data_IF_926148893937
#
_entry.id   IF_926148893937
#
_cell.length_a   1.000
_cell.length_b   1.000
_cell.length_c   1.000
_cell.angle_alpha   90.00
_cell.angle_beta   90.00
_cell.angle_gamma   90.00
#
_symmetry.space_group_name_H-M   'P 1'
#
loop_
_entity.id
_entity.type
_entity.pdbx_description
1 polymer ?
#
# COMPACT_ATOMS: atom_id res chain seq x y z
N UNK A 1 1.49 -3.54 4.05
CA UNK A 1 2.90 -4.49 4.22
C UNK A 1 3.73 -3.76 3.99
N UNK A 2 5.27 -3.03 4.74
CA UNK A 2 6.12 -2.47 4.28
C UNK A 2 7.11 -3.97 3.42
N UNK A 3 7.74 -3.95 2.47
CA UNK A 3 8.33 -4.50 2.26
C UNK A 3 10.02 -4.12 2.52
N UNK A 4 10.57 -4.68 3.59
CA UNK A 4 12.29 -4.96 3.90
C UNK A 4 12.83 -5.58 3.45
N UNK A 5 13.81 -5.06 2.17
CA UNK A 5 14.89 -6.18 1.65
C UNK A 5 15.92 -6.34 2.51
N UNK A 6 16.51 -7.63 2.81
CA UNK A 6 17.68 -8.00 3.65
C UNK A 6 18.87 -7.78 3.07
N UNK A 7 19.98 -7.63 4.10
CA UNK A 7 21.39 -7.24 3.97
C UNK A 7 21.98 -8.30 3.21
N UNK A 8 23.21 -7.39 2.57
CA UNK A 8 24.04 -7.99 2.48
C UNK A 8 25.38 -8.76 3.12
N UNK A 9 25.87 -9.88 2.83
CA UNK A 9 26.33 -10.84 4.50
C UNK A 9 27.63 -10.02 3.75
N UNK A 10 28.78 -9.20 4.44
CA UNK A 10 30.32 -9.36 4.13
C UNK A 10 30.97 -10.08 5.38
N UNK A 11 31.85 -11.05 5.08
CA UNK A 11 32.76 -12.00 5.68
C UNK A 11 33.61 -11.09 6.10
N UNK A 12 33.96 -10.26 7.38
CA UNK A 12 34.93 -10.01 8.37
C UNK A 12 34.75 -8.92 9.30
N UNK A 13 34.93 -9.56 10.42
CA UNK A 13 34.27 -8.79 11.57
C UNK A 13 35.39 -7.68 11.69
N UNK A 14 35.02 -6.50 10.81
CA UNK A 14 35.42 -5.28 11.32
C UNK A 14 34.58 -4.81 12.44
N UNK A 15 35.03 -4.03 13.26
CA UNK A 15 34.89 -3.00 14.26
C UNK A 15 33.91 -2.09 13.94
N UNK A 16 33.00 -1.85 13.27
CA UNK A 16 32.56 -0.17 13.00
C UNK A 16 31.98 0.52 13.90
N UNK A 17 32.83 1.53 13.91
CA UNK A 17 32.26 2.70 14.94
C UNK A 17 31.59 3.68 14.13
N UNK A 18 29.41 4.28 14.10
CA UNK A 18 29.35 5.18 13.60
C UNK A 18 29.65 6.44 14.67
N UNK A 19 30.04 7.47 14.02
CA UNK A 19 29.67 8.43 14.44
C UNK A 19 28.84 9.35 13.97
N UNK A 20 28.09 10.33 14.99
CA UNK A 20 27.12 11.07 14.34
C UNK A 20 27.34 12.24 15.39
N UNK A 21 27.76 13.41 14.85
CA UNK A 21 27.51 14.61 15.13
C UNK A 21 27.80 16.15 14.28
N UNK A 22 26.99 17.21 15.01
CA UNK A 22 27.27 18.32 14.01
C UNK A 22 28.52 19.04 13.57
N UNK A 23 29.58 18.55 14.07
CA UNK A 23 31.26 18.33 13.39
C UNK A 23 31.70 17.36 13.50
N UNK A 24 31.17 16.35 12.93
CA UNK A 24 31.75 14.63 12.86
C UNK A 24 33.40 14.89 12.02
N UNK A 25 33.53 16.17 11.65
CA UNK A 25 34.95 16.42 10.87
C UNK A 25 36.28 15.95 11.64
N UNK A 26 36.09 16.65 12.79
CA UNK A 26 37.07 17.08 14.09
C UNK A 26 37.50 15.36 14.52
N UNK A 27 35.95 15.23 14.91
CA UNK A 27 36.08 13.51 15.37
C UNK A 27 37.00 12.40 14.73
N UNK A 28 36.85 12.81 13.10
CA UNK A 28 36.97 12.12 12.17
C UNK A 28 38.85 12.12 12.12
N UNK A 29 39.07 13.75 11.57
CA UNK A 29 40.21 14.04 11.61
C UNK A 29 41.56 13.27 13.21
N UNK A 30 40.78 13.03 14.40
CA UNK A 30 41.63 13.04 15.50
C UNK A 30 41.50 11.63 15.30
N UNK A 31 40.63 10.37 14.95
CA UNK A 31 40.58 9.02 14.29
C UNK A 31 41.66 8.78 13.21
N UNK A 32 41.70 9.61 12.51
CA UNK A 32 42.90 9.30 11.63
C UNK A 32 44.15 9.49 12.09
N UNK A 33 44.67 10.22 12.79
CA UNK A 33 46.05 10.50 13.71
C UNK A 33 46.10 9.37 14.53
N UNK A 34 45.17 9.01 15.14
CA UNK A 34 45.86 7.47 15.87
C UNK A 34 45.83 6.24 15.62
N UNK A 35 44.89 5.96 14.46
CA UNK A 35 45.20 5.22 13.25
C UNK A 35 45.04 5.41 11.73
N UNK A 36 46.18 5.39 11.15
CA UNK A 36 46.10 6.34 9.85
C UNK A 36 45.86 5.43 8.49
N UNK A 37 45.31 4.17 9.12
CA UNK A 37 45.01 2.93 7.95
C UNK A 37 42.96 2.94 8.28
N UNK A 38 42.58 3.80 9.33
CA UNK A 38 41.32 4.05 9.46
C UNK A 38 40.48 4.24 8.02
N UNK A 39 40.09 3.27 7.23
CA UNK A 39 38.89 3.59 6.14
C UNK A 39 37.37 4.53 7.12
N UNK A 40 37.74 5.73 6.71
CA UNK A 40 36.64 6.67 7.01
C UNK A 40 35.43 6.47 5.88
N UNK A 41 34.43 5.89 5.71
CA UNK A 41 32.92 5.83 4.91
C UNK A 41 32.20 6.98 5.48
N UNK A 42 31.71 8.14 4.66
CA UNK A 42 30.83 8.78 4.71
C UNK A 42 29.55 8.08 4.25
N UNK A 43 28.89 7.38 5.61
CA UNK A 43 27.63 6.77 4.94
C UNK A 43 26.72 8.07 5.16
N UNK A 44 26.25 8.38 3.63
CA UNK A 44 25.07 9.26 3.99
C UNK A 44 23.91 8.83 4.68
N UNK A 45 23.82 9.61 5.69
CA UNK A 45 22.41 8.72 6.16
C UNK A 45 20.93 8.36 5.33
N UNK A 46 21.17 7.23 5.91
CA UNK A 46 20.20 6.04 5.12
C UNK A 46 19.29 7.47 5.27
N UNK A 47 18.58 7.82 4.65
CA UNK A 47 17.49 8.56 4.70
C UNK A 47 16.43 7.03 4.99
N UNK A 48 15.89 6.75 5.88
CA UNK A 48 14.97 6.09 6.17
C UNK A 48 13.53 7.02 6.17
N UNK A 49 13.32 7.79 5.30
CA UNK A 49 12.69 8.61 4.88
C UNK A 49 11.64 7.75 4.73
N UNK A 50 10.58 7.87 5.90
CA UNK A 50 9.06 6.91 5.96
C UNK A 50 8.16 7.78 4.76
N UNK A 51 8.34 7.52 3.63
CA UNK A 51 7.32 8.23 2.47
C UNK A 51 5.96 7.62 3.63
N UNK A 52 5.28 8.95 3.56
CA UNK A 52 3.65 8.75 3.82
C UNK A 52 2.78 8.22 2.38
N UNK A 53 2.26 7.10 2.40
CA UNK A 53 1.42 6.08 1.96
C UNK A 53 1.37 6.75 0.26
N UNK A 54 0.24 7.53 0.62
CA UNK A 54 -0.26 8.82 0.22
C UNK A 54 0.65 9.37 -1.17
N UNK A 55 1.64 9.67 -0.89
CA UNK A 55 3.08 10.28 -1.34
C UNK A 55 3.77 9.42 -2.46
N UNK A 56 3.61 8.00 -2.17
CA UNK A 56 4.43 7.18 -3.09
C UNK A 56 3.72 7.09 -4.39
N UNK A 57 4.23 6.99 -5.43
CA UNK A 57 4.31 6.79 -6.69
C UNK A 57 3.12 5.38 -7.31
N UNK A 58 3.74 4.01 -6.31
CA UNK A 58 2.76 3.52 -6.37
C UNK A 58 1.79 3.46 -5.90
N UNK A 59 1.21 3.77 -5.17
CA UNK A 59 0.02 3.97 -3.87
C UNK A 59 -0.62 5.02 -5.20
N UNK A 60 -0.23 5.90 -5.38
CA UNK A 60 -0.96 6.87 -6.76
C UNK A 60 -1.39 6.36 -7.47
N UNK A 61 -0.89 4.84 -8.22
CA UNK A 61 -1.03 4.37 -9.16
C UNK A 61 -2.14 3.31 -8.72
N UNK A 62 -2.03 2.32 -8.05
CA UNK A 62 -2.73 1.93 -7.02
C UNK A 62 -4.44 2.35 -7.01
N UNK A 63 -4.28 3.27 -6.46
CA UNK A 63 -5.48 4.39 -5.85
C UNK A 63 -6.13 5.07 -7.33
N UNK A 64 -5.57 4.91 -8.52
CA UNK A 64 -5.68 5.40 -9.58
C UNK A 64 -6.83 4.53 -10.53
N UNK A 65 -6.12 3.38 -10.32
CA UNK A 65 -6.58 2.28 -10.83
C UNK A 65 -8.07 1.44 -9.86
N UNK A 66 -8.23 1.86 -8.83
CA UNK A 66 -9.40 1.51 -8.16
C UNK A 66 -10.27 2.29 -8.21
N UNK A 67 -11.65 0.79 -8.21
CA UNK A 67 -13.23 1.76 -8.63
C UNK A 67 -13.65 0.24 -7.57
N UNK A 68 -15.30 0.70 -6.83
CA UNK A 68 -15.95 -0.01 -6.25
C UNK A 68 -16.04 -1.52 -6.63
N UNK A 69 -15.91 -1.76 -7.81
CA UNK A 69 -15.86 -3.28 -8.18
C UNK A 69 -14.68 -3.89 -7.99
N UNK A 70 -13.99 -3.52 -7.71
CA UNK A 70 -12.85 -4.33 -6.71
C UNK A 70 -13.08 -4.78 -5.80
N UNK A 71 -13.78 -3.77 -4.51
CA UNK A 71 -14.10 -3.96 -3.65
C UNK A 71 -15.26 -4.90 -3.29
N UNK A 72 -16.56 -4.91 -3.83
CA UNK A 72 -17.88 -5.84 -4.52
C UNK A 72 -16.85 -7.62 -4.74
N UNK A 73 -16.21 -7.67 -5.84
CA UNK A 73 -15.25 -9.11 -6.07
C UNK A 73 -14.82 -9.59 -4.66
N UNK A 74 -14.24 -8.52 -4.01
CA UNK A 74 -13.48 -9.17 -2.83
C UNK A 74 -14.39 -9.41 -1.70
N UNK A 75 -15.10 -8.92 -1.64
CA UNK A 75 -16.64 -8.86 -0.44
C UNK A 75 -17.14 -10.19 -0.88
N UNK A 76 -17.34 -10.46 -2.42
CA UNK A 76 -17.96 -11.72 -2.55
C UNK A 76 -17.41 -13.04 -2.18
N UNK A 77 -15.98 -12.58 -2.53
CA UNK A 77 -15.28 -13.71 -2.39
C UNK A 77 -14.55 -14.17 -1.03
N UNK A 78 -14.73 -13.23 0.16
CA UNK A 78 -14.46 -13.17 1.51
C UNK A 78 -16.17 -13.63 2.11
N UNK A 79 -16.88 -13.76 1.17
CA UNK A 79 -18.04 -14.34 1.90
C UNK A 79 -18.62 -16.01 0.97
N UNK A 80 -17.44 -16.86 0.54
CA UNK A 80 -17.61 -17.83 -0.13
C UNK A 80 -18.79 -17.61 -1.24
N UNK A 81 -18.95 -16.55 -1.73
CA UNK A 81 -20.48 -16.47 -2.86
C UNK A 81 -19.35 -16.39 -4.17
N UNK A 82 -20.47 -17.34 -4.97
CA UNK A 82 -20.40 -17.02 -6.66
C UNK A 82 -21.01 -15.82 -7.57
N UNK A 83 -20.65 -15.22 -8.39
CA UNK A 83 -21.61 -14.20 -8.52
C UNK A 83 -22.87 -14.53 -8.91
N UNK A 84 -23.29 -15.85 -9.15
CA UNK A 84 -24.73 -16.36 -9.34
C UNK A 84 -25.68 -16.08 -8.02
N UNK A 85 -25.07 -16.16 -6.85
CA UNK A 85 -25.52 -16.22 -5.57
C UNK A 85 -25.81 -14.68 -5.40
N UNK A 86 -24.76 -13.82 -5.22
CA UNK A 86 -24.50 -12.44 -5.21
C UNK A 86 -26.11 -12.09 -5.57
N UNK A 87 -26.10 -12.44 -7.32
CA UNK A 87 -27.00 -11.97 -7.87
C UNK A 87 -28.21 -12.45 -7.59
N UNK A 88 -28.66 -13.51 -6.79
CA UNK A 88 -30.06 -13.56 -6.70
C UNK A 88 -29.92 -13.07 -5.08
N UNK A 89 -28.96 -12.96 -4.29
CA UNK A 89 -29.58 -12.34 -2.71
C UNK A 89 -30.00 -10.69 -3.16
N UNK A 90 -28.81 -9.83 -4.38
CA UNK A 90 -29.43 -8.91 -4.76
C UNK A 90 -30.15 -7.95 -5.19
N UNK A 91 -31.26 -9.19 -5.93
CA UNK A 91 -32.13 -9.01 -6.93
C UNK A 91 -31.52 -9.01 -7.56
N UNK A 92 -30.07 -9.11 -8.44
CA UNK A 92 -29.93 -8.63 -9.95
C UNK A 92 -29.36 -9.78 -10.70
N UNK A 93 -28.98 -9.36 -11.67
CA UNK A 93 -28.28 -10.40 -12.71
C UNK A 93 -26.54 -10.73 -12.65
N UNK A 94 -26.70 -12.16 -13.33
CA UNK A 94 -24.69 -12.15 -12.68
C UNK A 94 -24.35 -11.59 -13.67
N UNK A 95 -24.86 -11.01 -14.93
CA UNK A 95 -24.25 -10.32 -15.94
C UNK A 95 -24.08 -8.90 -15.22
N UNK A 96 -25.24 -8.20 -14.35
CA UNK A 96 -24.75 -7.23 -13.62
C UNK A 96 -23.84 -7.00 -12.76
N UNK A 97 -23.31 -8.21 -12.07
CA UNK A 97 -22.26 -8.60 -10.97
C UNK A 97 -21.46 -8.52 -11.88
N UNK A 98 -21.14 -9.17 -12.85
CA UNK A 98 -20.22 -9.52 -13.57
C UNK A 98 -19.44 -8.15 -14.01
N UNK A 99 -20.20 -7.08 -14.84
CA UNK A 99 -20.02 -5.88 -15.53
C UNK A 99 -19.86 -4.71 -14.60
N UNK A 100 -20.33 -4.83 -12.78
CA UNK A 100 -19.93 -4.02 -11.94
C UNK A 100 -18.23 -4.69 -11.49
N UNK A 101 -18.28 -5.51 -11.42
CA UNK A 101 -16.52 -6.51 -10.86
C UNK A 101 -15.75 -6.36 -11.45
N UNK A 102 -16.01 -6.32 -12.69
CA UNK A 102 -14.70 -5.72 -14.19
C UNK A 102 -14.68 -4.24 -14.55
N UNK A 103 -15.58 -3.32 -14.00
CA UNK A 103 -15.43 -1.75 -14.13
C UNK A 103 -16.05 -1.82 -16.16
N UNK A 104 -16.86 -3.03 -15.85
CA UNK A 104 -17.84 -2.30 -17.57
C UNK A 104 -18.82 -1.35 -17.38
N UNK A 105 -19.11 -1.41 -16.06
CA UNK A 105 -20.19 -0.49 -15.82
C UNK A 105 -20.23 -0.09 -14.65
N UNK A 106 -21.12 1.69 -14.11
CA UNK A 106 -20.45 2.45 -12.60
C UNK A 106 -22.20 1.67 -12.27
N UNK A 107 -21.59 1.74 -10.81
CA UNK A 107 -22.62 1.05 -9.96
C UNK A 107 -23.27 2.52 -9.11
N UNK A 108 -24.30 2.34 -9.61
CA UNK A 108 -25.44 3.41 -8.74
C UNK A 108 -25.36 3.06 -7.38
N UNK A 109 -26.13 4.35 -6.76
CA UNK A 109 -26.51 4.23 -4.79
C UNK A 109 -27.36 3.28 -4.82
N UNK A 110 -28.48 3.51 -5.47
CA UNK A 110 -29.77 2.04 -5.57
C UNK A 110 -28.40 0.75 -5.59
N UNK A 111 -28.53 0.32 -6.66
CA UNK A 111 -27.13 -1.06 -6.69
C UNK A 111 -26.45 -0.95 -5.22
N UNK A 112 -25.74 0.10 -5.18
CA UNK A 112 -25.00 0.07 -4.45
C UNK A 112 -25.34 -0.41 -3.12
N UNK A 113 -26.76 -0.02 -2.38
CA UNK A 113 -27.38 -0.16 -1.03
C UNK A 113 -28.21 -1.52 -1.34
N UNK A 114 -28.33 -2.62 -2.30
CA UNK A 114 -28.80 -3.73 -2.55
C UNK A 114 -27.63 -3.96 -2.23
N UNK A 115 -26.58 -4.24 -3.00
CA UNK A 115 -25.08 -5.18 -2.63
C UNK A 115 -24.79 -5.09 -1.52
N UNK A 116 -24.70 -4.43 -0.94
CA UNK A 116 -24.16 -3.49 0.72
C UNK A 116 -25.16 -4.29 1.56
N UNK A 117 -26.07 -4.33 1.63
CA UNK A 117 -27.25 -4.99 2.35
C UNK A 117 -27.40 -6.87 2.35
N UNK A 118 -27.13 -7.43 0.85
CA UNK A 118 -26.63 -8.60 1.04
C UNK A 118 -25.01 -9.45 1.15
N UNK A 119 -24.44 -8.38 1.15
CA UNK A 119 -22.92 -8.52 1.69
C UNK A 119 -22.68 -7.96 3.37
N UNK A 120 -23.65 -7.37 3.90
CA UNK A 120 -23.55 -6.80 5.10
C UNK A 120 -23.01 -5.81 5.57
N UNK A 121 -22.20 -5.35 4.62
CA UNK A 121 -21.05 -4.69 4.46
C UNK A 121 -21.71 -2.67 4.41
N UNK A 122 -21.28 -1.73 4.79
CA UNK A 122 -21.76 -0.38 4.96
C UNK A 122 -21.70 0.05 3.40
N UNK A 123 -22.66 1.18 2.99
CA UNK A 123 -22.84 1.58 1.42
C UNK A 123 -21.53 2.05 0.77
N UNK A 124 -20.98 2.43 1.76
CA UNK A 124 -19.61 3.42 1.66
C UNK A 124 -18.23 2.45 1.05
N UNK A 125 -18.39 1.63 0.83
CA UNK A 125 -17.31 0.28 0.46
C UNK A 125 -17.82 0.14 -0.75
N UNK A 126 -18.79 0.49 -1.40
CA UNK A 126 -19.21 0.25 -2.83
C UNK A 126 -19.92 1.40 -3.64
N UNK A 127 -19.27 2.53 -3.30
CA UNK A 127 -19.44 4.13 -3.74
C UNK A 127 -18.67 4.69 -4.09
N UNK A 128 -18.23 5.50 -5.31
CA UNK A 128 -17.14 6.42 -5.40
C UNK A 128 -17.32 7.07 -4.71
N UNK A 129 -16.19 7.69 -4.38
CA UNK A 129 -16.03 9.02 -3.54
C UNK A 129 -16.73 10.45 -4.19
N UNK A 130 -16.63 10.72 -5.70
CA UNK A 130 -17.02 11.42 -6.55
C UNK A 130 -18.43 11.85 -6.47
N UNK A 131 -19.50 10.32 -5.75
CA UNK A 131 -20.74 10.05 -6.52
C UNK A 131 -21.68 10.05 -4.94
N UNK A 132 -21.04 10.56 -3.83
CA UNK A 132 -21.88 10.70 -2.30
C UNK A 132 -22.29 12.64 -2.43
N UNK A 133 -21.88 13.02 -3.33
CA UNK A 133 -22.44 14.71 -3.73
C UNK A 133 -23.97 14.76 -4.58
N UNK A 134 -24.38 13.56 -4.79
CA UNK A 134 -25.64 13.85 -5.46
C UNK A 134 -27.00 13.14 -4.65
#
# INVERSE_FOLDING_TARGET
MPLAEKKRHIKKERKLISVAAEDASEILAYAKEKDPEAHIVAAERSNNDMILPEDSAWYREVKASWYPGITLRIRRENAGLTQAELAAMADLTVSNISAYENGHRPMGLAVAKRLAKALKRPVIEFIEPESMTE
#
